data_IF_155417603234
#
_entry.id   IF_155417603234
#
_cell.length_a   1.000
_cell.length_b   1.000
_cell.length_c   1.000
_cell.angle_alpha   90.00
_cell.angle_beta   90.00
_cell.angle_gamma   90.00
#
_symmetry.space_group_name_H-M   'P 1'
#
loop_
_entity.id
_entity.type
_entity.pdbx_description
1 polymer ?
#
# COMPACT_ATOMS: atom_id res chain seq x y z
N UNK A 1 -4.91 -13.95 3.59
CA UNK A 1 -3.53 -13.99 1.86
C UNK A 1 -3.07 -12.52 1.82
N UNK A 2 -1.99 -12.48 1.54
CA UNK A 2 -1.67 -11.37 1.84
C UNK A 2 -1.87 -10.48 0.37
N UNK A 3 -2.00 -9.20 -0.28
CA UNK A 3 -2.65 -9.31 -1.44
C UNK A 3 -1.23 -8.22 -2.22
N UNK A 4 -0.80 -7.55 -1.45
CA UNK A 4 0.52 -6.88 -2.09
C UNK A 4 -0.28 -5.60 -2.18
N UNK A 5 -1.59 -5.28 -2.45
CA UNK A 5 -1.76 -3.91 -2.67
C UNK A 5 -1.75 -3.09 -1.65
N UNK A 6 -2.25 -1.54 -2.14
CA UNK A 6 -2.13 -0.62 -0.93
C UNK A 6 -3.92 -0.47 -0.92
N UNK A 7 -4.63 -0.50 0.60
CA UNK A 7 -6.03 0.36 0.07
C UNK A 7 -5.99 1.72 0.33
N UNK A 8 -6.60 2.16 -0.44
CA UNK A 8 -6.82 3.84 -0.25
C UNK A 8 -8.31 4.07 -0.27
N UNK A 9 -8.90 4.89 0.41
CA UNK A 9 -10.41 5.48 0.97
C UNK A 9 -11.24 3.47 0.48
N UNK A 10 -11.94 3.54 -0.73
CA UNK A 10 -12.72 2.20 -0.64
C UNK A 10 -12.12 1.02 -1.20
N UNK A 11 -10.87 1.48 -2.27
CA UNK A 11 -10.06 0.50 -3.16
C UNK A 11 -8.79 0.12 -2.91
N UNK A 12 -8.52 -1.28 -3.58
CA UNK A 12 -7.00 -1.77 -3.57
C UNK A 12 -6.40 -0.68 -4.91
N UNK A 13 -5.02 0.00 -4.26
CA UNK A 13 -3.93 0.24 -5.48
C UNK A 13 -2.92 -0.61 -5.51
N UNK A 14 -2.73 -0.69 -6.91
CA UNK A 14 -1.60 -1.19 -7.23
C UNK A 14 -0.62 -0.06 -7.77
N UNK A 15 0.74 -0.54 -8.00
CA UNK A 15 1.37 0.74 -8.14
C UNK A 15 2.39 -0.62 -9.29
N UNK A 16 2.99 -0.17 -10.46
CA UNK A 16 3.80 -0.76 -11.09
C UNK A 16 5.33 -0.85 -10.43
N UNK A 17 5.10 -0.09 -9.41
CA UNK A 17 7.00 0.07 -8.56
C UNK A 17 6.77 -0.80 -7.41
N UNK A 18 7.25 -1.92 -7.30
CA UNK A 18 6.79 -2.70 -6.22
C UNK A 18 8.19 -3.31 -5.49
N UNK A 19 8.45 -3.27 -4.35
CA UNK A 19 9.41 -3.84 -3.04
C UNK A 19 9.05 -5.34 -2.72
N UNK A 20 10.12 -6.12 -2.39
CA UNK A 20 10.06 -7.07 -1.48
C UNK A 20 9.73 -6.94 0.14
N UNK A 21 9.10 -7.66 1.08
CA UNK A 21 9.60 -7.62 2.40
C UNK A 21 10.32 -8.88 2.60
N UNK A 22 10.81 -8.75 4.05
CA UNK A 22 11.97 -9.80 4.28
C UNK A 22 11.44 -10.68 5.31
N UNK A 23 11.55 -11.50 5.65
CA UNK A 23 10.84 -12.23 7.14
C UNK A 23 12.27 -11.52 7.96
N UNK A 24 12.40 -11.50 9.33
CA UNK A 24 13.36 -10.93 9.84
C UNK A 24 13.88 -12.08 10.84
N UNK A 25 12.94 -13.29 11.00
CA UNK A 25 13.35 -14.35 11.39
C UNK A 25 14.39 -15.30 10.60
N UNK A 26 13.79 -15.61 9.52
CA UNK A 26 14.70 -15.70 8.73
C UNK A 26 15.56 -15.43 7.44
N UNK A 27 15.11 -14.22 7.35
CA UNK A 27 15.58 -14.00 6.19
C UNK A 27 15.37 -13.88 5.06
N UNK A 28 14.41 -14.47 4.64
CA UNK A 28 13.46 -14.51 3.47
C UNK A 28 12.82 -13.71 2.69
N UNK A 29 12.61 -13.64 1.99
CA UNK A 29 11.57 -12.88 1.18
C UNK A 29 10.53 -13.12 1.45
N UNK A 30 9.25 -12.52 1.35
CA UNK A 30 7.72 -12.63 1.25
C UNK A 30 7.17 -12.11 0.28
N UNK A 31 6.58 -13.29 -0.29
CA UNK A 31 5.62 -12.72 -1.59
C UNK A 31 3.97 -12.48 -0.82
N UNK A 32 3.49 -11.65 -1.57
CA UNK A 32 3.60 -10.95 -2.26
C UNK A 32 4.51 -10.15 -2.55
N UNK A 33 5.33 -9.26 -3.57
CA UNK A 33 5.65 -8.04 -3.87
C UNK A 33 4.37 -7.27 -3.84
N UNK A 34 4.70 -5.75 -2.16
CA UNK A 34 4.14 -4.93 -2.36
C UNK A 34 4.23 -3.81 -3.08
N UNK A 35 2.75 -3.07 -3.27
CA UNK A 35 3.06 -1.53 -4.05
C UNK A 35 4.21 -0.50 -3.59
N UNK A 36 4.25 0.33 -3.92
CA UNK A 36 5.06 1.43 -3.58
C UNK A 36 4.16 2.54 -4.33
N UNK A 37 3.83 3.31 -3.31
CA UNK A 37 3.15 4.68 -3.68
C UNK A 37 3.92 5.90 -3.84
N UNK A 38 3.57 6.36 -4.87
CA UNK A 38 4.00 7.40 -5.03
C UNK A 38 3.62 9.18 -4.44
N UNK A 39 4.41 9.86 -3.98
CA UNK A 39 4.02 11.41 -3.11
C UNK A 39 2.64 11.72 -3.63
N UNK A 40 1.97 11.52 -4.87
CA UNK A 40 1.05 12.08 -4.92
C UNK A 40 -0.48 11.36 -4.36
N UNK A 41 -0.12 9.80 -4.42
CA UNK A 41 -1.11 8.92 -4.45
C UNK A 41 -1.12 8.93 -2.61
N UNK A 42 -0.08 9.53 -2.06
CA UNK A 42 -0.28 9.38 -0.65
C UNK A 42 -1.20 10.68 -0.42
N UNK A 43 -0.88 12.16 -0.96
CA UNK A 43 -1.66 12.97 -1.18
C UNK A 43 -3.23 12.36 -1.37
N UNK A 44 -3.34 12.00 -2.75
CA UNK A 44 -4.77 11.67 -2.49
C UNK A 44 -5.56 10.62 -1.47
N UNK A 45 -4.39 10.14 -0.50
CA UNK A 45 -4.71 8.93 0.51
C UNK A 45 -5.23 10.34 1.41
N UNK A 46 -4.77 10.97 2.06
CA UNK A 46 -4.56 11.67 2.57
C UNK A 46 -6.31 13.16 2.60
N UNK A 47 -5.99 13.42 1.65
CA UNK A 47 -7.33 13.91 0.93
C UNK A 47 -8.92 13.16 1.44
N UNK A 48 -8.40 11.57 0.83
CA UNK A 48 -9.95 11.05 0.99
C UNK A 48 -9.83 10.32 2.25
N UNK A 49 -9.06 10.48 3.29
CA UNK A 49 -9.10 10.76 4.98
C UNK A 49 -9.53 11.57 5.39
N UNK A 50 -9.52 12.94 5.29
CA UNK A 50 -10.15 14.03 5.46
C UNK A 50 -11.26 14.05 4.94
N UNK A 51 -11.80 13.70 3.79
CA UNK A 51 -13.03 13.87 3.81
C UNK A 51 -13.92 13.27 4.49
N UNK A 52 -13.74 11.75 4.55
CA UNK A 52 -14.73 10.92 5.41
C UNK A 52 -14.84 10.84 6.56
N UNK A 53 -14.16 12.43 6.97
CA UNK A 53 -13.70 12.21 8.74
C UNK A 53 -14.98 13.10 9.26
N UNK A 54 -15.41 14.18 8.45
CA UNK A 54 -16.51 14.88 9.01
C UNK A 54 -18.40 14.32 8.31
N UNK A 55 -18.01 13.35 7.87
CA UNK A 55 -19.26 12.54 7.57
C UNK A 55 -19.65 11.42 8.41
#
# INVERSE_FOLDING_TARGET
MLSGSSFVGASEARSDRTFTAVDPATGKTLDPAFAEMSPAEVDRACALAHDAFDT
#
